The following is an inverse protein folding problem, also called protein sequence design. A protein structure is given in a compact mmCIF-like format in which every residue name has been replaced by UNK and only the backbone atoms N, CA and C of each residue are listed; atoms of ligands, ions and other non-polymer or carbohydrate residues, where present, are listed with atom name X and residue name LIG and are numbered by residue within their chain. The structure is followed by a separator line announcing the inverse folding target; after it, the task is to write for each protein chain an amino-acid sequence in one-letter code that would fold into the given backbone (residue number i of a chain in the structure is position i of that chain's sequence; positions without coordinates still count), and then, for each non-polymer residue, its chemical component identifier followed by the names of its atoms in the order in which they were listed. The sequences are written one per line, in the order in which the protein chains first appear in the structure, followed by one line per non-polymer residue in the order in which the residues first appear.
data_IF_524826557181
#
_entry.id   IF_524826557181
#
_cell.length_a   1.000
_cell.length_b   1.000
_cell.length_c   1.000
_cell.angle_alpha   90.00
_cell.angle_beta   90.00
_cell.angle_gamma   90.00
#
_symmetry.space_group_name_H-M   'P 1'
#
loop_
_entity.id
_entity.type
_entity.pdbx_description
1 polymer ?
#
# COMPACT_ATOMS: atom_id res chain seq x y z
N UNK A 1 -6.36 3.16 25.10
CA UNK A 1 -4.72 2.07 24.11
C UNK A 1 -5.95 0.57 24.14
N UNK A 2 -6.37 -0.10 25.13
CA UNK A 2 -7.58 -1.30 24.38
C UNK A 2 -8.54 -0.67 23.15
N UNK A 3 -9.13 0.40 23.42
CA UNK A 3 -10.28 0.73 22.75
C UNK A 3 -8.98 1.03 20.66
N UNK A 4 -8.16 1.00 20.99
CA UNK A 4 -7.31 1.62 19.48
C UNK A 4 -6.78 0.23 19.39
N UNK A 5 -6.34 -0.72 19.79
CA UNK A 5 -5.53 -2.06 19.28
C UNK A 5 -6.48 -2.53 18.95
N UNK A 6 -8.17 -2.83 19.38
CA UNK A 6 -9.57 -3.94 19.44
C UNK A 6 -9.06 -3.24 18.22
N UNK A 7 -9.59 -2.21 17.82
CA UNK A 7 -10.01 -1.49 15.98
C UNK A 7 -8.91 -2.07 14.93
N UNK A 8 -7.86 -1.62 15.50
CA UNK A 8 -6.80 -2.01 14.30
C UNK A 8 -6.26 -3.17 14.25
N UNK A 9 -6.82 -4.25 15.31
CA UNK A 9 -7.41 -5.91 14.49
C UNK A 9 -8.27 -5.88 14.44
N UNK A 10 -9.11 -5.17 14.06
CA UNK A 10 -10.59 -5.79 13.69
C UNK A 10 -10.35 -5.12 12.22
N UNK A 11 -9.58 -3.60 11.40
CA UNK A 11 -9.18 -3.56 10.36
C UNK A 11 -8.31 -4.45 9.44
N UNK A 12 -7.20 -4.75 10.46
CA UNK A 12 -6.59 -5.65 9.57
C UNK A 12 -7.34 -7.10 9.35
N UNK A 13 -8.19 -7.92 10.16
CA UNK A 13 -9.23 -9.24 9.79
C UNK A 13 -10.01 -8.49 9.04
N UNK A 14 -10.36 -7.22 8.55
CA UNK A 14 -11.70 -7.26 7.48
C UNK A 14 -10.42 -7.15 6.26
N UNK A 15 -9.60 -6.59 5.65
CA UNK A 15 -7.97 -6.28 5.23
C UNK A 15 -7.87 -7.52 4.91
N UNK A 16 -7.33 -8.45 5.72
CA UNK A 16 -7.53 -10.06 5.63
C UNK A 16 -8.21 -10.70 4.93
N UNK A 17 -9.74 -10.87 4.83
CA UNK A 17 -11.03 -11.64 4.31
C UNK A 17 -11.10 -10.90 3.05
N UNK A 18 -10.67 -9.47 2.86
CA UNK A 18 -10.66 -8.93 1.51
C UNK A 18 -10.10 -9.35 0.47
N UNK A 19 -9.06 -9.00 0.99
CA UNK A 19 -7.65 -9.46 -0.08
C UNK A 19 -7.65 -10.98 -0.41
N UNK A 20 -8.22 -12.04 0.51
CA UNK A 20 -8.08 -13.64 0.25
C UNK A 20 -9.13 -13.39 -0.95
N UNK A 21 -10.34 -13.12 -0.30
CA UNK A 21 -11.66 -13.07 -1.70
C UNK A 21 -11.24 -12.33 -3.26
N UNK A 22 -10.44 -11.16 -2.91
CA UNK A 22 -10.01 -10.98 -4.22
C UNK A 22 -9.02 -12.01 -5.09
N UNK A 23 -7.97 -12.57 -4.38
CA UNK A 23 -6.61 -13.53 -4.66
C UNK A 23 -7.67 -14.89 -5.25
N UNK A 24 -8.96 -15.16 -4.36
CA UNK A 24 -9.54 -16.52 -4.40
C UNK A 24 -10.70 -16.43 -6.16
N UNK A 25 -11.05 -14.91 -6.16
CA UNK A 25 -12.28 -14.12 -7.25
C UNK A 25 -11.03 -14.91 -8.64
N UNK A 26 -9.57 -14.13 -8.18
CA UNK A 26 -9.02 -14.58 -9.68
C UNK A 26 -8.55 -15.60 -10.30
N UNK A 27 -8.58 -16.94 -9.44
CA UNK A 27 -8.60 -18.28 -9.73
C UNK A 27 -9.86 -18.26 -11.02
N UNK A 28 -10.93 -18.12 -11.41
CA UNK A 28 -11.86 -17.83 -12.02
C UNK A 28 -11.61 -16.89 -13.79
N UNK A 29 -10.57 -16.43 -13.28
CA UNK A 29 -10.78 -15.05 -14.40
C UNK A 29 -9.89 -15.44 -15.68
N UNK A 30 -10.09 -15.34 -16.80
CA UNK A 30 -8.72 -15.09 -18.09
C UNK A 30 -7.57 -14.42 -17.72
N UNK A 31 -6.16 -14.90 -17.68
CA UNK A 31 -5.30 -13.70 -17.11
C UNK A 31 -5.21 -13.99 -15.65
N UNK A 32 -5.91 -14.67 -15.17
CA UNK A 32 -6.51 -14.46 -13.39
C UNK A 32 -4.94 -14.33 -12.81
N UNK A 33 -3.67 -15.30 -13.32
CA UNK A 33 -2.41 -15.09 -12.52
C UNK A 33 -1.82 -13.69 -12.74
N UNK A 34 -1.99 -12.69 -13.84
CA UNK A 34 -1.61 -11.87 -13.63
C UNK A 34 -1.92 -11.03 -12.78
N UNK A 35 -3.57 -11.03 -12.43
CA UNK A 35 -3.98 -10.37 -11.44
C UNK A 35 -4.13 -10.88 -10.05
N UNK A 36 -3.69 -11.63 -9.43
CA UNK A 36 -3.31 -12.46 -8.52
C UNK A 36 -1.95 -11.66 -7.89
N UNK A 37 -0.79 -11.88 -8.87
CA UNK A 37 0.37 -11.30 -8.62
C UNK A 37 0.10 -9.47 -8.75
N UNK A 38 -0.80 -9.12 -8.92
CA UNK A 38 -1.31 -7.17 -9.11
C UNK A 38 -1.62 -7.29 -7.41
N UNK A 39 -2.73 -8.08 -7.08
CA UNK A 39 -3.14 -8.07 -5.49
C UNK A 39 -1.98 -9.00 -4.52
N UNK A 40 -1.30 -9.52 -4.96
CA UNK A 40 -0.21 -10.23 -3.79
C UNK A 40 0.84 -9.09 -3.70
N UNK A 41 1.42 -8.22 -4.69
CA UNK A 41 2.27 -7.33 -4.98
C UNK A 41 1.38 -5.99 -4.54
N UNK A 42 0.36 -5.70 -4.19
CA UNK A 42 -0.59 -4.74 -2.93
C UNK A 42 -0.37 -5.30 -1.81
N UNK A 43 -0.69 -6.27 -1.51
CA UNK A 43 -0.48 -6.76 -0.35
C UNK A 43 0.96 -6.28 0.69
N UNK A 44 1.70 -6.74 -0.37
CA UNK A 44 3.43 -6.64 0.13
C UNK A 44 3.48 -5.64 0.45
N UNK A 45 2.89 -4.24 -0.21
CA UNK A 45 3.15 -2.85 -0.48
C UNK A 45 2.00 -2.23 0.85
N UNK A 46 1.18 -3.17 1.25
CA UNK A 46 0.53 -2.62 2.38
C UNK A 46 1.08 -3.14 3.60
N UNK A 47 1.60 -4.04 3.64
CA UNK A 47 2.40 -4.71 4.89
C UNK A 47 3.73 -3.84 4.94
N UNK A 48 4.42 -3.62 3.85
CA UNK A 48 5.26 -2.01 3.73
C UNK A 48 5.42 -1.47 4.65
N UNK A 49 3.94 -0.37 3.98
CA UNK A 49 3.48 0.81 4.65
C UNK A 49 3.39 0.39 6.17
N UNK A 50 2.35 -0.91 6.56
CA UNK A 50 2.32 -0.81 8.03
C UNK A 50 3.93 -0.81 8.47
N UNK A 51 4.93 -1.80 8.07
CA UNK A 51 5.84 -1.92 8.80
C UNK A 51 6.91 -0.71 8.80
N UNK A 52 6.46 0.20 8.37
CA UNK A 52 7.40 1.51 7.83
C UNK A 52 6.64 2.25 8.87
N UNK A 53 5.37 2.65 8.65
CA UNK A 53 4.69 2.99 9.93
C UNK A 53 4.86 2.75 11.44
N UNK A 54 5.18 1.46 11.38
CA UNK A 54 4.95 0.91 13.06
C UNK A 54 6.45 1.09 13.71
N UNK A 55 7.80 0.95 12.21
CA UNK A 55 8.96 1.84 12.74
C UNK A 55 9.29 2.63 13.06
N UNK A 56 8.47 4.13 12.27
CA UNK A 56 8.71 5.55 12.93
C UNK A 56 7.74 5.99 13.91
N UNK A 57 6.68 4.99 13.81
CA UNK A 57 5.76 5.57 15.56
C UNK A 57 6.63 4.67 16.63
N UNK A 58 7.40 4.15 16.72
CA UNK A 58 7.91 3.14 17.70
C UNK A 58 7.25 2.01 18.16
N UNK A 59 6.21 1.50 16.95
CA UNK A 59 5.39 0.52 17.40
C UNK A 59 6.15 -0.60 17.66
N UNK A 60 6.22 -1.50 18.67
CA UNK A 60 6.83 -2.65 18.80
C UNK A 60 6.30 -3.71 17.61
N UNK A 61 6.99 -5.34 17.72
CA UNK A 61 6.95 -6.02 17.15
C UNK A 61 5.22 -6.48 16.64
N UNK A 62 4.43 -6.26 17.76
CA UNK A 62 3.39 -6.48 17.72
C UNK A 62 2.71 -5.94 16.54
N UNK A 63 3.23 -5.23 15.66
CA UNK A 63 2.82 -4.63 14.30
C UNK A 63 2.46 -5.29 13.08
N UNK A 64 3.41 -6.60 13.39
CA UNK A 64 3.55 -7.77 12.66
C UNK A 64 2.59 -7.99 12.69
N UNK A 65 1.54 -8.42 13.70
CA UNK A 65 -0.19 -9.17 13.49
C UNK A 65 -1.16 -8.13 12.92
N UNK A 66 -0.93 -6.82 12.58
CA UNK A 66 -1.56 -5.95 11.24
C UNK A 66 -1.70 -6.68 10.16
N UNK A 67 -0.54 -7.01 9.66
CA UNK A 67 0.21 -7.56 8.10
C UNK A 67 -1.17 -8.88 7.91
N UNK A 68 -1.49 -8.54 6.17
CA UNK A 68 -2.29 -8.97 5.83
C UNK A 68 -1.79 -10.41 4.93
N UNK A 69 -2.11 -11.38 4.94
CA UNK A 69 -1.60 -12.90 4.61
C UNK A 69 -1.61 -12.49 2.93
N UNK A 70 -1.00 -13.60 1.78
CA UNK A 70 -1.36 -13.82 0.63
C UNK A 70 0.13 -12.60 -0.41
N UNK A 71 0.68 -12.04 0.29
CA UNK A 71 1.61 -11.24 -0.37
C UNK A 71 2.31 -11.92 -1.36
N UNK A 72 3.35 -11.48 -2.14
CA UNK A 72 4.38 -12.20 -3.13
C UNK A 72 5.95 -12.33 -2.79
N UNK A 73 6.15 -11.56 -2.06
CA UNK A 73 7.49 -11.52 -2.16
C UNK A 73 7.79 -11.42 -0.38
N UNK A 74 7.06 -10.74 -0.20
CA UNK A 74 7.02 -10.45 1.92
C UNK A 74 6.45 -11.56 2.53
N UNK A 75 6.82 -12.25 2.86
CA UNK A 75 6.46 -13.37 3.72
C UNK A 75 6.59 -12.98 5.60
N UNK A 76 5.39 -13.82 5.93
CA UNK A 76 5.32 -13.34 7.49
C UNK A 76 6.83 -13.47 8.35
N UNK A 77 7.88 -14.22 7.79
CA UNK A 77 9.51 -14.03 8.21
C UNK A 77 10.05 -13.12 8.05
N UNK A 78 9.80 -12.56 6.67
CA UNK A 78 10.05 -11.30 6.34
C UNK A 78 9.57 -9.88 7.14
N UNK A 79 8.45 -10.15 7.09
CA UNK A 79 7.87 -9.22 7.88
C UNK A 79 8.35 -9.01 9.63
N UNK A 80 8.62 -9.81 10.12
CA UNK A 80 9.60 -9.65 11.36
C UNK A 80 10.79 -9.47 11.50
N UNK A 81 11.56 -10.15 9.90
CA UNK A 81 12.62 -9.58 9.91
C UNK A 81 12.89 -7.84 9.85
N UNK A 82 12.22 -7.52 9.02
CA UNK A 82 11.82 -5.74 8.79
C UNK A 82 11.44 -4.91 10.19
N UNK A 83 10.87 -5.63 11.21
CA UNK A 83 10.05 -4.63 11.78
C UNK A 83 11.24 -5.03 12.86
N UNK A 84 12.30 -5.48 12.57
CA UNK A 84 13.17 -5.44 13.87
C UNK A 84 14.40 -4.72 13.42
N UNK A 85 14.36 -3.88 11.67
CA UNK A 85 15.42 -3.18 11.81
C UNK A 85 15.06 -1.86 12.07
N UNK A 86 16.14 -0.65 11.71
CA UNK A 86 16.02 0.58 11.52
C UNK A 86 15.30 0.99 10.52
N UNK A 87 14.94 1.96 10.13
CA UNK A 87 14.18 2.36 8.77
C UNK A 87 15.13 2.18 8.17
N UNK A 88 16.24 2.93 8.57
CA UNK A 88 17.65 2.83 7.16
C UNK A 88 18.22 1.80 6.96
N UNK A 89 17.65 0.76 7.25
CA UNK A 89 18.22 -0.53 6.70
C UNK A 89 17.25 -1.28 5.97
N UNK A 90 15.86 -1.03 6.18
CA UNK A 90 15.07 -1.94 5.20
C UNK A 90 15.16 -1.89 3.88
N UNK A 91 15.83 -0.68 3.00
CA UNK A 91 16.10 -0.69 1.74
C UNK A 91 17.12 -2.00 1.06
N UNK A 92 18.33 -2.63 2.51
CA UNK A 92 19.32 -3.13 1.89
C UNK A 92 18.65 -4.61 2.07
N UNK A 93 18.12 -4.55 3.18
CA UNK A 93 17.08 -6.28 3.65
C UNK A 93 16.29 -6.66 2.27
N UNK A 94 15.60 -5.50 1.54
CA UNK A 94 14.72 -5.49 0.39
C UNK A 94 15.87 -5.55 -0.89
N UNK A 95 16.78 -5.08 -0.92
CA UNK A 95 17.66 -4.88 -2.42
C UNK A 95 17.33 -5.74 -3.24
N UNK A 96 17.00 -7.10 -3.21
CA UNK A 96 16.47 -8.04 -4.51
C UNK A 96 15.15 -7.75 -4.65
N UNK A 97 14.89 -7.06 -4.16
CA UNK A 97 12.71 -6.83 -4.14
C UNK A 97 12.58 -5.32 -5.18
N UNK A 98 11.75 -5.47 -5.73
CA UNK A 98 11.03 -4.34 -6.14
C UNK A 98 11.34 -2.99 -5.27
N UNK A 99 10.21 -3.18 -4.09
CA UNK A 99 10.55 -2.77 -2.93
C UNK A 99 11.53 -2.21 -2.43
N UNK A 100 12.67 -2.25 -2.51
CA UNK A 100 13.67 -1.22 -2.28
C UNK A 100 13.93 -0.09 -2.79
N UNK A 101 13.43 0.20 -3.86
CA UNK A 101 13.40 2.10 -4.21
C UNK A 101 12.41 2.32 -3.62
N UNK A 102 11.74 1.83 -3.44
CA UNK A 102 10.18 2.11 -2.66
C UNK A 102 10.51 2.79 -1.14
N UNK A 103 11.20 1.47 -0.59
CA UNK A 103 11.54 1.72 0.72
C UNK A 103 12.55 2.71 0.77
N UNK A 104 13.55 3.02 0.02
CA UNK A 104 14.52 4.24 -0.13
C UNK A 104 13.81 5.44 -0.57
N UNK A 105 12.84 5.40 -1.52
CA UNK A 105 12.12 7.01 -1.76
C UNK A 105 11.43 7.58 -0.16
N UNK A 106 11.44 6.18 0.61
CA UNK A 106 10.15 6.53 1.77
C UNK A 106 11.27 7.06 2.79
N UNK A 107 12.53 6.57 2.59
CA UNK A 107 13.47 7.06 3.92
C UNK A 107 14.26 8.42 3.69
N UNK A 108 14.54 8.33 2.36
CA UNK A 108 15.17 9.35 1.66
C UNK A 108 13.96 11.11 2.47
N UNK A 109 12.78 10.44 2.21
CA UNK A 109 11.28 11.39 1.86
C UNK A 109 11.14 12.07 3.61
N UNK A 110 11.00 11.16 4.42
CA UNK A 110 11.02 10.68 6.14
C UNK A 110 12.35 11.76 6.31
N UNK A 111 13.73 11.20 6.07
CA UNK A 111 14.43 12.06 6.80
C UNK A 111 14.19 13.72 6.19
N UNK A 112 14.08 14.39 5.06
CA UNK A 112 14.30 15.47 5.00
C UNK A 112 12.80 16.14 5.61
N UNK A 113 11.36 15.55 5.66
CA UNK A 113 10.26 15.97 6.34
C UNK A 113 10.15 16.12 7.63
N UNK A 114 10.34 14.69 7.68
CA UNK A 114 9.84 14.19 9.49
C UNK A 114 8.59 13.95 9.42
N UNK A 115 7.88 13.84 8.35
CA UNK A 115 6.05 13.41 8.86
C UNK A 115 5.99 11.95 8.02
N UNK A 116 5.09 11.57 8.71
CA UNK A 116 5.05 10.07 8.82
C UNK A 116 4.09 10.02 7.43
N UNK A 117 3.18 11.10 6.92
CA UNK A 117 2.54 10.70 5.82
C UNK A 117 2.86 10.70 4.61
N UNK A 118 4.53 10.57 4.07
CA UNK A 118 4.89 10.38 3.41
C UNK A 118 4.65 8.78 2.77
N UNK A 119 4.72 8.24 4.31
CA UNK A 119 4.91 6.86 3.64
C UNK A 119 3.24 6.58 2.94
N UNK A 120 2.23 6.84 3.60
CA UNK A 120 1.07 6.70 2.90
C UNK A 120 1.36 6.90 1.12
N UNK A 121 1.69 8.50 1.11
CA UNK A 121 1.51 9.08 -0.36
C UNK A 121 2.75 8.16 -1.04
N UNK A 122 3.83 7.50 -0.71
CA UNK A 122 4.95 7.23 -1.44
C UNK A 122 3.85 5.74 -1.88
N UNK A 123 3.80 4.90 -0.96
CA UNK A 123 3.02 3.76 -1.28
C UNK A 123 2.09 3.63 -1.94
N UNK A 124 1.23 4.47 -2.12
CA UNK A 124 0.23 4.79 -2.91
C UNK A 124 0.09 4.82 -4.11
N UNK A 125 1.14 5.84 -4.46
CA UNK A 125 1.97 6.37 -6.07
C UNK A 125 2.28 4.99 -6.63
N UNK A 126 3.24 4.17 -5.87
CA UNK A 126 4.10 3.09 -6.04
C UNK A 126 2.88 1.93 -6.61
N UNK A 127 1.58 2.07 -5.69
CA UNK A 127 0.66 0.54 -5.98
C UNK A 127 -0.43 0.99 -7.18
N UNK A 128 -0.12 2.42 -7.41
CA UNK A 128 -1.30 2.91 -8.77
C UNK A 128 -0.33 2.69 -9.64
N UNK A 129 1.13 3.04 -10.26
CA UNK A 129 1.93 3.39 -11.02
C UNK A 129 2.29 1.45 -11.54
N UNK A 130 2.34 0.72 -10.55
CA UNK A 130 2.65 -0.77 -10.70
C UNK A 130 1.31 -1.53 -11.27
N UNK A 131 0.08 -1.00 -11.05
CA UNK A 131 -1.42 -1.28 -11.18
C UNK A 131 -1.21 -0.86 -12.79
N UNK A 132 -1.02 0.10 -12.96
CA UNK A 132 -1.25 0.88 -14.18
C UNK A 132 0.27 0.26 -15.49
N UNK A 133 1.32 -0.23 -15.11
CA UNK A 133 1.77 -0.79 -15.98
C UNK A 133 1.76 -1.85 -16.25
N UNK A 134 1.32 -3.19 -15.02
CA UNK A 134 0.75 -4.48 -15.67
C UNK A 134 -0.59 -4.45 -16.35
N UNK A 135 -1.71 -4.27 -15.86
CA UNK A 135 -3.02 -4.06 -16.19
C UNK A 135 -3.03 -3.10 -17.72
N UNK A 136 -2.79 -1.62 -17.95
CA UNK A 136 -3.40 -1.07 -19.04
C UNK A 136 -2.85 -1.42 -20.10
N UNK A 137 -1.97 -2.24 -20.34
CA UNK A 137 -1.52 -2.65 -21.34
C UNK A 137 -2.63 -3.84 -22.15
N UNK A 138 -3.66 -4.12 -21.23
CA UNK A 138 -4.12 -5.27 -21.54
C UNK A 138 -5.04 -5.64 -22.19
N UNK A 139 -5.41 -4.56 -23.73
CA UNK A 139 -6.73 -3.77 -24.16
C UNK A 139 -7.68 -5.28 -24.06
N UNK A 140 -7.53 -6.22 -24.91
CA UNK A 140 -8.51 -7.37 -25.09
C UNK A 140 -8.25 -8.38 -23.87
N UNK A 141 -8.23 -8.02 -23.13
CA UNK A 141 -8.63 -8.75 -21.19
C UNK A 141 -9.23 -8.67 -20.56
N UNK A 142 -9.90 -9.25 -19.34
CA UNK A 142 -10.46 -8.96 -18.42
C UNK A 142 -9.98 -8.05 -17.43
N UNK A 143 -8.59 -8.06 -17.36
CA UNK A 143 -7.87 -7.34 -16.57
C UNK A 143 -7.67 -5.39 -17.52
N UNK A 144 -8.30 -5.45 -18.24
CA UNK A 144 -8.72 -3.93 -18.05
C UNK A 144 -9.48 -3.64 -17.70
N UNK A 145 -11.05 -4.30 -17.52
CA UNK A 145 -11.67 -3.57 -16.63
C UNK A 145 -11.36 -3.65 -14.68
N UNK A 146 -10.69 -4.43 -14.76
CA UNK A 146 -9.62 -4.53 -13.32
C UNK A 146 -9.09 -2.88 -13.66
N UNK A 147 -8.55 -2.74 -14.27
CA UNK A 147 -7.32 -1.78 -14.41
C UNK A 147 -8.40 -0.44 -13.85
N UNK A 148 -9.35 -0.57 -14.74
CA UNK A 148 -10.68 0.92 -15.13
C UNK A 148 -11.15 0.49 -13.93
N UNK A 149 -11.51 -0.11 -13.03
CA UNK A 149 -12.13 -0.14 -11.67
C UNK A 149 -11.52 0.76 -10.47
N UNK A 150 -9.83 0.23 -10.55
CA UNK A 150 -8.92 0.70 -9.54
C UNK A 150 -8.76 2.12 -9.94
N UNK A 151 -8.67 2.53 -11.11
CA UNK A 151 -8.48 3.71 -11.84
C UNK A 151 -9.74 5.01 -11.50
N UNK A 152 -11.10 4.49 -11.54
CA UNK A 152 -12.21 4.72 -10.85
C UNK A 152 -11.83 4.60 -9.75
N UNK A 153 -11.70 4.10 -8.53
CA UNK A 153 -11.46 3.57 -6.76
C UNK A 153 -10.40 5.06 -6.70
N UNK A 154 -9.43 5.44 -7.48
CA UNK A 154 -8.49 6.51 -7.20
C UNK A 154 -8.88 7.85 -7.26
N UNK A 155 -9.77 7.72 -8.51
CA UNK A 155 -10.56 8.87 -8.58
C UNK A 155 -11.60 9.60 -8.14
N UNK A 156 -12.09 8.22 -7.53
CA UNK A 156 -13.22 8.98 -6.56
C UNK A 156 -12.62 8.93 -4.82
N UNK A 157 -11.53 8.43 -4.91
CA UNK A 157 -10.45 8.93 -3.54
C UNK A 157 -10.54 10.09 -3.23
N UNK A 158 -9.62 10.89 -4.33
CA UNK A 158 -8.65 11.47 -4.81
C UNK A 158 -10.15 13.35 -4.60
N UNK A 159 -11.14 12.85 -5.57
CA UNK A 159 -12.30 13.83 -5.67
C UNK A 159 -12.82 13.83 -3.84
N UNK A 160 -13.04 12.93 -3.40
CA UNK A 160 -13.25 13.02 -1.52
C UNK A 160 -12.49 13.72 -0.85
N UNK A 161 -11.16 13.44 -1.47
CA UNK A 161 -10.31 14.33 -0.49
C UNK A 161 -10.39 16.06 -0.71
N UNK A 162 -10.26 16.28 -2.24
CA UNK A 162 -10.37 17.63 -2.51
C UNK A 162 -11.97 17.95 -1.88
N UNK A 163 -13.13 17.50 -1.91
CA UNK A 163 -14.27 17.95 -1.21
C UNK A 163 -14.04 18.06 -0.17
N UNK A 164 -13.39 17.41 0.80
CA UNK A 164 -13.16 17.23 2.63
C UNK A 164 -11.89 18.18 2.75
N UNK A 165 -11.16 18.91 1.97
CA UNK A 165 -10.46 19.86 2.60
C UNK A 165 -11.41 21.22 2.08
N UNK A 166 -11.81 21.52 0.86
CA UNK A 166 -12.56 22.57 0.66
C UNK A 166 -13.67 22.63 1.61
N UNK A 167 -14.53 21.53 2.32
CA UNK A 167 -15.54 21.48 3.45
C UNK A 167 -14.68 22.05 4.68
N UNK A 168 -13.65 21.74 4.51
CA UNK A 168 -12.58 21.91 6.20
C UNK A 168 -11.97 23.07 5.79
N UNK A 169 -11.42 23.99 4.65
CA UNK A 169 -11.25 25.66 4.16
C UNK A 169 -9.81 24.96 4.15
N UNK A 170 -9.13 24.00 3.59
CA UNK A 170 -7.77 23.33 3.94
C UNK A 170 -7.70 23.77 2.15
N UNK A 171 -6.26 24.67 2.18
CA UNK A 171 -5.56 25.02 1.24
C UNK A 171 -5.28 23.82 0.21
N UNK A 172 -5.89 23.70 -1.18
CA UNK A 172 -5.80 22.35 -2.11
C UNK A 172 -3.97 22.20 -2.32
N UNK A 173 -3.24 22.96 -1.98
CA UNK A 173 -1.77 22.80 -2.06
C UNK A 173 -1.42 21.98 -0.76
N UNK A 174 -1.94 21.98 0.34
CA UNK A 174 -1.28 21.33 1.27
C UNK A 174 -2.09 19.46 1.03
N UNK A 175 -2.78 19.44 0.48
CA UNK A 175 -3.68 17.84 0.23
C UNK A 175 -3.09 17.54 -1.08
N UNK A 176 -2.05 18.28 -1.84
CA UNK A 176 -1.74 18.05 -3.61
C UNK A 176 -0.77 16.70 -3.10
N UNK A 177 0.02 16.58 -2.00
CA UNK A 177 0.88 15.25 -1.76
C UNK A 177 -0.05 14.19 -1.14
N UNK A 178 -0.96 14.36 -1.33
CA UNK A 178 -2.06 13.16 -0.85
C UNK A 178 -2.96 12.42 -2.31
N UNK A 179 -2.74 13.15 -3.01
CA UNK A 179 -3.36 12.89 -4.41
C UNK A 179 -2.56 11.84 -5.00
N UNK A 180 -3.18 10.63 -5.52
CA UNK A 180 -2.55 9.97 -6.06
C UNK A 180 -2.15 10.26 -7.95
N UNK A 181 -3.35 10.92 -8.12
CA UNK A 181 -3.93 11.48 -9.87
C UNK A 181 -3.26 12.76 -9.49
N UNK A 182 -1.80 13.34 -8.83
CA UNK A 182 -1.27 14.40 -8.97
C UNK A 182 -0.59 15.06 -10.30
N UNK A 183 -1.29 15.45 -11.52
CA UNK A 183 -0.54 16.13 -12.61
C UNK A 183 0.04 17.11 -12.54
#
# INVERSE_FOLDING_TARGET
VEGVESRLMAEARLDGEYYKNLLDMTKGITDGAILSKVFSTIIDMTNLQIILRAIIGGIGPEAAEYTISGGYMISDGVVKDLISLKLTEIPGRLENTQYSKVAEEVVDSYDRTKSIAVVDEIIEKHKFRLSQEILSPRVLSPLMIAWYLILKEVEIRNLRLILKAMFDNIPVEEIRNCLVLSS
#
